data_IF_533312882486
#
_entry.id   IF_533312882486
#
_cell.length_a   1.000
_cell.length_b   1.000
_cell.length_c   1.000
_cell.angle_alpha   90.00
_cell.angle_beta   90.00
_cell.angle_gamma   90.00
#
_symmetry.space_group_name_H-M   'P 1'
#
loop_
_entity.id
_entity.type
_entity.pdbx_description
1 polymer ?
#
# COMPACT_ATOMS: atom_id res chain seq x y z
N UNK A 1 -7.80 -12.84 -7.18
CA UNK A 1 -10.02 -11.81 -6.65
C UNK A 1 -9.95 -10.85 -7.33
N UNK A 2 -10.29 -11.15 -9.14
CA UNK A 2 -10.99 -9.86 -9.12
C UNK A 2 -12.47 -10.77 -9.67
N UNK A 3 -13.38 -10.99 -8.72
CA UNK A 3 -14.16 -11.58 -9.04
C UNK A 3 -15.72 -10.63 -8.47
N UNK A 4 -16.07 -9.58 -8.95
CA UNK A 4 -17.11 -8.84 -9.00
C UNK A 4 -17.38 -9.63 -10.56
N UNK A 5 -18.34 -10.35 -10.24
CA UNK A 5 -19.29 -10.50 -12.00
C UNK A 5 -20.62 -9.78 -10.82
N UNK A 6 -19.73 -8.44 -11.51
CA UNK A 6 -21.40 -7.21 -11.59
C UNK A 6 -22.92 -8.16 -11.73
N UNK A 7 -23.62 -8.19 -10.65
CA UNK A 7 -24.77 -8.07 -11.04
C UNK A 7 -25.51 -7.08 -11.11
N UNK A 8 -25.93 -7.00 -12.41
CA UNK A 8 -26.12 -5.59 -13.59
C UNK A 8 -27.05 -4.71 -12.58
N UNK A 9 -26.43 -4.08 -11.66
CA UNK A 9 -27.34 -2.84 -11.23
C UNK A 9 -26.66 -1.18 -12.04
N UNK A 10 -27.15 -1.39 -13.36
CA UNK A 10 -27.22 -0.43 -14.58
C UNK A 10 -26.11 0.90 -14.37
N UNK A 11 -25.42 0.56 -13.21
CA UNK A 11 -24.21 1.68 -13.69
C UNK A 11 -22.93 0.74 -13.87
N UNK A 12 -22.70 1.39 -15.77
CA UNK A 12 -21.62 1.16 -16.01
C UNK A 12 -20.02 1.10 -15.49
N UNK A 13 -19.40 0.62 -15.04
CA UNK A 13 -18.11 0.56 -14.24
C UNK A 13 -17.33 1.59 -14.50
N UNK A 14 -16.90 2.18 -13.46
CA UNK A 14 -16.32 3.76 -13.46
C UNK A 14 -15.54 3.03 -15.05
N UNK A 15 -14.94 4.04 -15.40
CA UNK A 15 -13.91 3.64 -15.98
C UNK A 15 -12.31 3.75 -14.64
N UNK A 16 -11.45 2.92 -15.17
CA UNK A 16 -10.33 2.85 -13.76
C UNK A 16 -9.58 3.97 -13.66
N UNK A 17 -9.77 4.29 -12.21
CA UNK A 17 -9.13 5.71 -11.91
C UNK A 17 -7.79 5.41 -11.93
N UNK A 18 -7.38 6.65 -12.84
CA UNK A 18 -5.47 6.29 -12.56
C UNK A 18 -5.13 7.06 -11.79
N UNK A 19 -5.40 6.65 -10.45
CA UNK A 19 -5.44 7.01 -8.89
C UNK A 19 -4.50 5.36 -8.33
N UNK A 20 -3.34 5.79 -8.15
CA UNK A 20 -2.55 4.58 -6.97
C UNK A 20 -2.59 5.04 -6.31
N UNK A 21 -2.42 4.13 -5.02
CA UNK A 21 -1.82 4.03 -3.68
C UNK A 21 -0.81 3.96 -3.41
N UNK A 22 -0.39 4.23 -2.55
CA UNK A 22 0.64 3.49 -1.51
C UNK A 22 1.13 3.46 0.16
N UNK A 23 1.48 2.25 0.14
CA UNK A 23 1.65 1.65 1.91
C UNK A 23 2.58 2.09 2.63
N UNK A 24 3.02 3.16 3.73
CA UNK A 24 4.46 3.19 4.23
C UNK A 24 3.81 3.00 5.58
N UNK A 25 4.82 1.83 6.25
CA UNK A 25 3.88 1.09 7.82
C UNK A 25 5.58 0.84 8.61
N UNK A 26 4.97 1.26 9.52
CA UNK A 26 6.27 0.81 10.70
C UNK A 26 5.70 0.41 11.92
N UNK A 27 6.75 -0.89 12.42
CA UNK A 27 5.61 -1.55 13.85
C UNK A 27 6.61 -2.17 14.38
N UNK A 28 6.30 -2.08 15.93
CA UNK A 28 7.57 -2.42 17.20
C UNK A 28 7.51 -3.71 16.80
N UNK A 29 6.71 -5.21 16.62
CA UNK A 29 7.42 -6.12 17.32
C UNK A 29 8.11 -6.83 15.61
N UNK A 30 8.57 -8.35 15.83
CA UNK A 30 9.35 -8.87 15.04
C UNK A 30 8.43 -10.19 14.55
N UNK A 31 7.08 -10.07 14.78
CA UNK A 31 5.90 -10.77 14.23
C UNK A 31 6.39 -10.99 12.63
N UNK A 32 6.08 -12.53 12.65
CA UNK A 32 6.27 -12.29 10.85
C UNK A 32 4.91 -12.20 9.92
N UNK A 33 4.05 -12.23 10.56
CA UNK A 33 2.61 -11.49 10.24
C UNK A 33 2.34 -10.38 10.58
N UNK A 34 3.20 -9.50 11.00
CA UNK A 34 3.14 -8.09 12.00
C UNK A 34 2.19 -6.81 10.91
N UNK A 35 2.39 -7.29 9.84
CA UNK A 35 1.78 -6.11 8.31
C UNK A 35 0.67 -7.16 7.46
N UNK A 36 0.17 -8.23 7.73
CA UNK A 36 -0.75 -8.66 7.34
C UNK A 36 -2.03 -8.06 7.26
N UNK A 37 -2.27 -7.99 8.57
CA UNK A 37 -3.72 -7.27 8.88
C UNK A 37 -3.59 -6.01 8.33
N UNK A 38 -2.50 -5.01 8.65
CA UNK A 38 -2.86 -3.02 8.07
C UNK A 38 -2.95 -3.24 6.62
N UNK A 39 -1.59 -4.48 5.94
CA UNK A 39 -1.79 -4.17 4.21
C UNK A 39 -3.33 -4.94 3.81
N UNK A 40 -4.22 -5.72 4.50
CA UNK A 40 -5.42 -6.07 3.87
C UNK A 40 -6.37 -4.98 3.90
N UNK A 41 -6.32 -4.10 5.07
CA UNK A 41 -6.79 -2.96 5.44
C UNK A 41 -7.12 -1.99 4.45
N UNK A 42 -5.58 -1.48 4.37
CA UNK A 42 -5.44 -0.56 2.91
C UNK A 42 -5.93 -1.54 1.67
N UNK A 43 -5.72 -2.43 1.46
CA UNK A 43 -6.05 -3.02 -0.02
C UNK A 43 -7.26 -2.57 0.15
N UNK A 44 -8.66 -2.89 1.34
CA UNK A 44 -9.68 -2.99 0.97
C UNK A 44 -10.50 -1.37 1.18
N UNK A 45 -9.29 -0.76 1.94
CA UNK A 45 -9.62 0.91 1.75
C UNK A 45 -9.67 1.26 0.22
N UNK A 46 -8.91 1.01 -0.44
CA UNK A 46 -8.24 1.37 -1.90
C UNK A 46 -9.36 0.62 -2.66
N UNK A 47 -9.75 -0.53 -3.01
CA UNK A 47 -10.81 -0.81 -3.43
C UNK A 47 -12.27 -0.42 -3.37
N UNK A 48 -12.51 -0.16 -2.23
CA UNK A 48 -14.16 0.53 -1.95
C UNK A 48 -13.78 2.85 -2.45
N UNK A 49 -12.62 3.18 -2.85
CA UNK A 49 -12.54 4.14 -3.33
C UNK A 49 -11.93 4.45 -4.35
N UNK A 50 -11.86 3.10 -5.46
CA UNK A 50 -11.47 3.48 -6.75
C UNK A 50 -10.07 3.08 -6.75
N UNK A 51 -9.25 3.06 -6.08
CA UNK A 51 -7.54 3.57 -5.95
C UNK A 51 -6.84 2.14 -6.08
N UNK A 52 -5.73 2.41 -6.95
CA UNK A 52 -5.56 1.25 -7.54
C UNK A 52 -3.83 0.59 -6.29
N UNK A 53 -4.31 -0.56 -5.30
CA UNK A 53 -3.05 -1.00 -4.64
C UNK A 53 -1.55 -0.81 -5.57
N UNK A 54 -0.50 -0.05 -5.31
CA UNK A 54 0.62 -0.05 -7.28
C UNK A 54 1.68 -0.64 -5.29
N UNK A 55 1.50 -0.43 -4.27
CA UNK A 55 2.93 -1.04 -3.38
C UNK A 55 2.70 -1.16 -2.16
N UNK A 56 3.64 -1.63 -1.75
CA UNK A 56 4.01 -1.18 0.16
C UNK A 56 5.28 -1.26 0.46
N UNK A 57 5.93 -0.61 1.51
CA UNK A 57 7.03 -0.42 2.47
C UNK A 57 6.65 -0.58 4.01
N UNK A 58 7.34 -1.34 4.35
CA UNK A 58 6.98 -1.98 5.60
C UNK A 58 7.84 -2.14 6.66
N UNK A 59 8.33 -1.17 7.96
CA UNK A 59 9.67 -1.64 8.54
C UNK A 59 9.32 -1.89 10.40
N UNK A 60 9.58 -3.36 10.36
CA UNK A 60 9.46 -3.97 11.80
C UNK A 60 10.51 -3.44 12.77
N UNK A 61 10.46 -3.28 14.05
CA UNK A 61 11.24 -3.08 14.95
C UNK A 61 11.81 -1.66 15.18
N UNK A 62 10.41 -0.68 15.03
CA UNK A 62 10.36 0.17 14.76
C UNK A 62 9.34 0.83 15.89
N UNK A 63 9.98 0.90 17.39
CA UNK A 63 9.24 1.61 18.59
C UNK A 63 9.07 2.62 19.07
N UNK A 64 10.40 3.20 19.55
CA UNK A 64 10.68 4.41 19.64
C UNK A 64 10.24 5.67 18.61
N UNK A 65 10.12 6.96 19.17
CA UNK A 65 9.92 7.94 18.38
C UNK A 65 11.70 8.38 17.73
N UNK A 66 11.29 8.43 16.28
CA UNK A 66 12.64 8.95 15.30
C UNK A 66 13.75 7.54 15.26
N UNK A 67 13.31 6.66 15.75
CA UNK A 67 13.45 5.18 15.91
C UNK A 67 14.04 5.04 13.97
N UNK A 68 13.07 5.06 12.92
CA UNK A 68 13.20 5.13 11.63
C UNK A 68 14.69 5.90 10.87
N UNK A 69 15.06 6.91 11.63
CA UNK A 69 16.02 7.23 11.13
C UNK A 69 17.47 6.55 11.44
N UNK A 70 17.63 5.89 12.21
CA UNK A 70 18.41 4.83 12.33
C UNK A 70 18.38 3.68 11.52
N UNK A 71 17.33 3.40 11.08
CA UNK A 71 17.16 2.39 9.96
C UNK A 71 18.34 2.27 8.87
N UNK A 72 18.84 1.08 8.57
CA UNK A 72 19.71 1.30 7.47
C UNK A 72 19.60 1.33 6.08
N UNK A 73 18.16 1.29 5.68
CA UNK A 73 18.21 1.04 4.46
C UNK A 73 16.59 1.96 4.27
N UNK A 74 15.98 2.77 5.42
CA UNK A 74 14.31 2.71 5.34
C UNK A 74 14.03 4.20 4.06
N UNK A 75 15.13 5.34 4.10
CA UNK A 75 15.25 6.77 3.22
C UNK A 75 15.67 5.55 1.94
N UNK A 76 16.42 4.57 1.73
CA UNK A 76 16.80 4.43 0.41
C UNK A 76 15.72 3.62 -0.23
N UNK A 77 15.10 2.27 0.80
CA UNK A 77 14.16 1.75 0.30
C UNK A 77 12.60 2.78 0.17
N UNK A 78 12.52 3.65 0.81
CA UNK A 78 11.62 4.49 0.34
C UNK A 78 11.54 5.77 -1.09
N UNK A 79 12.62 5.73 -1.10
CA UNK A 79 13.43 6.38 -2.38
C UNK A 79 13.07 5.70 -3.58
N UNK A 80 13.34 4.43 -3.74
CA UNK A 80 13.28 3.75 -4.58
C UNK A 80 11.95 3.19 -5.30
N UNK A 81 11.20 2.96 -3.75
CA UNK A 81 9.81 2.62 -4.26
C UNK A 81 8.70 3.87 -4.09
N UNK A 82 9.60 5.27 -4.14
CA UNK A 82 9.10 6.14 -5.21
C UNK A 82 9.30 6.59 -6.08
N UNK A 83 10.31 6.26 -6.42
CA UNK A 83 10.40 6.37 -7.81
C UNK A 83 9.82 5.55 -8.93
N UNK A 84 9.64 4.26 -8.03
CA UNK A 84 8.82 3.09 -8.97
C UNK A 84 7.77 3.40 -9.41
N UNK A 85 7.11 3.73 -8.13
CA UNK A 85 5.79 4.43 -8.12
C UNK A 85 5.14 5.68 -9.20
N UNK A 86 6.31 7.05 -9.09
CA UNK A 86 6.16 7.61 -10.46
C UNK A 86 5.97 7.35 -11.67
N UNK A 87 6.77 6.38 -11.86
CA UNK A 87 7.94 6.02 -13.05
C UNK A 87 6.53 4.94 -14.28
N UNK A 88 5.82 4.48 -13.64
CA UNK A 88 4.29 3.67 -13.94
C UNK A 88 3.28 4.56 -14.63
N UNK A 89 3.33 5.97 -14.78
CA UNK A 89 2.69 7.15 -15.14
C UNK A 89 3.28 7.35 -16.54
N UNK A 90 2.36 6.47 -17.59
CA UNK A 90 2.57 6.48 -19.28
C UNK A 90 1.55 6.04 -19.48
#
# INVERSE_FOLDING_TARGET
MRKYKGKGDGHAPLPPADRKGFFLCAGATRGKRLFECPVLTVRYFFDAIDVEYAGEVCFRQIDEKGAIRRHPTALGDCKQAGMAFVSDVT
#
